data_IF_883397858037
#
_entry.id   IF_883397858037
#
_cell.length_a   1.000
_cell.length_b   1.000
_cell.length_c   1.000
_cell.angle_alpha   90.00
_cell.angle_beta   90.00
_cell.angle_gamma   90.00
#
_symmetry.space_group_name_H-M   'P 1'
#
loop_
_entity.id
_entity.type
_entity.pdbx_description
1 polymer ?
#
# COMPACT_ATOMS: atom_id res chain seq x y z
N UNK A 1 18.89 -17.21 -9.50
CA UNK A 1 17.75 -16.67 -8.54
C UNK A 1 16.68 -16.36 -9.05
N UNK A 2 15.54 -17.19 -9.06
CA UNK A 2 14.67 -16.22 -10.02
C UNK A 2 13.81 -14.96 -9.25
N UNK A 3 14.14 -14.17 -8.60
CA UNK A 3 13.92 -12.84 -8.27
C UNK A 3 14.88 -12.39 -7.28
N UNK A 4 14.43 -11.20 -6.23
CA UNK A 4 15.05 -10.77 -5.35
C UNK A 4 13.71 -10.37 -4.44
N UNK A 5 13.52 -11.05 -2.98
CA UNK A 5 12.63 -10.54 -2.24
C UNK A 5 12.76 -9.16 -1.48
N UNK A 6 11.65 -8.31 -1.80
CA UNK A 6 11.71 -7.36 -0.95
C UNK A 6 9.97 -6.96 -0.90
N UNK A 7 10.50 -5.88 -0.13
CA UNK A 7 9.22 -5.20 0.72
C UNK A 7 8.56 -4.16 -0.70
N UNK A 8 7.32 -3.82 -0.55
CA UNK A 8 6.94 -2.77 -1.93
C UNK A 8 6.06 -1.91 -0.83
N UNK A 9 5.58 -2.33 0.20
CA UNK A 9 4.79 -1.33 1.46
C UNK A 9 5.05 -2.26 2.79
N UNK A 10 4.73 -1.46 3.65
CA UNK A 10 4.71 -1.38 5.10
C UNK A 10 3.57 -1.36 5.86
N UNK A 11 3.81 -1.68 6.94
CA UNK A 11 2.31 -1.66 8.16
C UNK A 11 2.37 -0.47 8.67
N UNK A 12 3.63 0.88 9.18
CA UNK A 12 4.04 1.17 9.53
C UNK A 12 4.34 2.56 8.38
N UNK A 13 6.05 2.75 8.80
CA UNK A 13 6.22 3.86 7.66
C UNK A 13 6.74 3.38 6.53
N UNK A 14 7.24 4.57 5.54
CA UNK A 14 7.75 4.26 4.02
C UNK A 14 9.02 3.30 3.80
N UNK A 15 8.69 2.57 2.84
CA UNK A 15 9.55 1.54 2.40
C UNK A 15 10.81 2.35 1.80
N UNK A 16 12.05 1.80 1.60
CA UNK A 16 12.79 2.43 0.67
C UNK A 16 12.56 2.53 -0.72
N UNK A 17 13.14 3.20 -1.39
CA UNK A 17 12.66 3.55 -2.92
C UNK A 17 13.61 3.17 -3.68
N UNK A 18 13.85 1.68 -4.28
CA UNK A 18 14.69 0.83 -4.64
C UNK A 18 14.74 0.44 -5.56
N UNK A 19 13.26 0.88 -6.45
CA UNK A 19 12.69 -0.06 -7.44
C UNK A 19 11.13 0.33 -8.12
N UNK A 20 10.53 0.13 -9.22
CA UNK A 20 9.40 0.29 -9.71
C UNK A 20 8.65 -0.41 -9.16
N UNK A 21 8.93 -1.66 -8.51
CA UNK A 21 7.40 -2.50 -7.96
C UNK A 21 7.12 -1.37 -6.85
N UNK A 22 8.16 -0.68 -6.24
CA UNK A 22 7.46 0.09 -5.14
C UNK A 22 5.93 0.78 -5.85
N UNK A 23 6.15 1.19 -6.75
CA UNK A 23 4.81 2.51 -7.08
C UNK A 23 3.57 1.38 -7.86
N UNK A 24 3.75 -0.04 -8.04
CA UNK A 24 3.41 -1.11 -8.12
C UNK A 24 2.28 -1.15 -6.86
N UNK A 25 3.06 -1.45 -5.97
CA UNK A 25 2.98 -1.49 -4.60
C UNK A 25 2.01 -0.53 -3.82
N UNK A 26 2.49 0.73 -3.87
CA UNK A 26 1.40 1.66 -3.40
C UNK A 26 0.27 2.05 -4.39
N UNK A 27 0.27 2.16 -5.45
CA UNK A 27 -1.16 2.29 -6.23
C UNK A 27 -1.99 0.90 -5.94
N UNK A 28 -1.73 -0.48 -5.46
CA UNK A 28 -2.36 -1.23 -5.31
C UNK A 28 -3.35 -0.89 -4.09
N UNK A 29 -2.31 -0.71 -3.07
CA UNK A 29 -3.11 0.23 -2.00
C UNK A 29 -4.23 1.25 -2.05
N UNK A 30 -3.60 2.17 -3.02
CA UNK A 30 -4.46 3.28 -3.28
C UNK A 30 -6.22 2.43 -3.85
N UNK A 31 -5.75 2.01 -5.15
CA UNK A 31 -7.03 1.09 -5.47
C UNK A 31 -7.99 0.10 -4.60
N UNK A 32 -7.04 -0.87 -3.69
CA UNK A 32 -7.92 -1.15 -2.25
C UNK A 32 -8.69 -0.26 -1.64
N UNK A 33 -7.93 1.11 -1.68
CA UNK A 33 -8.62 2.07 -0.24
C UNK A 33 -10.09 2.84 -1.37
N UNK A 34 -9.82 2.86 -2.73
CA UNK A 34 -10.94 3.95 -3.03
C UNK A 34 -11.52 2.54 -3.81
N UNK A 35 -11.62 1.57 -3.87
CA UNK A 35 -12.37 0.54 -4.35
C UNK A 35 -13.19 -0.02 -2.90
N UNK A 36 -13.01 -0.02 -2.01
CA UNK A 36 -13.58 -0.12 -0.73
C UNK A 36 -14.29 1.05 -0.13
N UNK A 37 -14.48 2.10 -1.00
CA UNK A 37 -15.12 3.50 -0.47
C UNK A 37 -14.21 4.02 1.13
N UNK A 38 -12.54 3.37 0.99
CA UNK A 38 -12.04 4.06 2.18
C UNK A 38 -12.05 3.11 3.61
N UNK A 39 -12.79 2.35 3.37
CA UNK A 39 -12.89 1.21 4.75
C UNK A 39 -11.76 0.42 4.69
N UNK A 40 -11.15 -0.22 3.99
CA UNK A 40 -10.40 -1.15 3.82
C UNK A 40 -8.74 -0.51 2.77
N UNK A 41 -7.93 -0.71 3.43
CA UNK A 41 -6.41 -0.85 2.77
C UNK A 41 -5.78 -2.17 2.77
N UNK A 42 -4.68 -2.61 1.77
CA UNK A 42 -4.16 -3.67 1.59
C UNK A 42 -2.38 -2.82 1.54
N UNK A 43 -1.85 -3.18 2.76
CA UNK A 43 -0.10 -2.84 3.45
C UNK A 43 0.45 -4.22 3.18
N UNK A 44 1.92 -3.53 3.57
CA UNK A 44 3.14 -4.91 3.83
C UNK A 44 3.05 -6.07 2.61
N UNK A 45 2.55 -5.17 1.53
CA UNK A 45 3.52 -6.43 0.21
C UNK A 45 4.39 -6.61 0.48
N UNK A 46 4.71 -7.44 0.52
CA UNK A 46 6.43 -8.11 0.21
C UNK A 46 6.35 -9.76 -0.40
N UNK A 47 7.31 -9.38 -0.75
CA UNK A 47 7.69 -11.36 -1.48
C UNK A 47 8.65 -11.05 -2.84
N UNK A 48 8.45 -12.06 -3.60
CA UNK A 48 9.60 -12.10 -4.77
C UNK A 48 9.30 -11.06 -6.20
N UNK A 49 9.96 -10.24 -6.28
CA UNK A 49 9.77 -9.48 -7.81
C UNK A 49 11.00 -9.95 -8.74
N UNK A 50 10.23 -10.52 -10.01
CA UNK A 50 11.43 -11.04 -10.73
C UNK A 50 11.85 -9.85 -11.85
N UNK A 51 12.43 -9.77 -12.84
CA UNK A 51 13.30 -9.20 -13.89
C UNK A 51 13.10 -7.70 -13.00
N UNK A 52 14.25 -7.46 -12.24
CA UNK A 52 14.16 -6.15 -11.59
C UNK A 52 12.88 -4.84 -11.28
N UNK A 53 11.62 -5.93 -11.33
CA UNK A 53 10.44 -5.00 -11.29
C UNK A 53 9.48 -4.60 -12.42
N UNK A 54 10.23 -5.49 -13.79
CA UNK A 54 9.39 -5.23 -14.75
C UNK A 54 8.39 -6.51 -15.18
N UNK A 55 8.80 -7.70 -14.39
CA UNK A 55 8.21 -8.97 -14.59
C UNK A 55 7.11 -9.26 -13.58
N UNK A 56 6.61 -10.52 -13.16
CA UNK A 56 6.03 -10.94 -12.12
C UNK A 56 6.09 -10.65 -10.76
N UNK A 57 5.35 -10.57 -9.55
CA UNK A 57 5.74 -10.17 -8.76
C UNK A 57 5.04 -11.13 -7.61
N UNK A 58 5.40 -12.03 -7.09
CA UNK A 58 4.83 -12.78 -6.63
C UNK A 58 5.10 -12.54 -4.92
N UNK A 59 3.62 -12.11 -4.15
CA UNK A 59 3.11 -11.26 -2.61
C UNK A 59 2.98 -12.92 -1.74
N UNK A 60 3.54 -12.25 -0.36
CA UNK A 60 2.85 -13.28 0.85
C UNK A 60 2.92 -12.55 1.68
N UNK A 61 1.86 -13.05 3.07
CA UNK A 61 1.86 -12.24 4.37
C UNK A 61 1.69 -10.44 4.22
N UNK A 62 0.23 -9.98 3.25
CA UNK A 62 0.00 -8.87 3.63
C UNK A 62 -0.79 -8.51 4.46
N UNK A 63 -0.62 -7.53 5.05
CA UNK A 63 -1.32 -6.89 6.10
C UNK A 63 -3.19 -6.00 5.52
N UNK A 64 -4.01 -6.11 5.86
CA UNK A 64 -5.29 -5.45 5.76
C UNK A 64 -5.46 -4.37 7.25
N UNK A 65 -5.40 -3.11 6.64
CA UNK A 65 -6.27 -1.90 7.78
C UNK A 65 -7.51 -2.06 7.29
N UNK A 66 -9.02 -2.15 7.98
CA UNK A 66 -10.23 -2.33 7.93
C UNK A 66 -10.94 -1.10 9.13
N UNK A 67 -11.78 -0.76 8.52
CA UNK A 67 -13.00 0.10 9.80
C UNK A 67 -13.53 -1.07 10.30
N UNK A 68 -14.19 -1.98 9.21
CA UNK A 68 -14.57 -3.36 9.20
C UNK A 68 -14.39 -4.28 10.68
N UNK A 69 -15.37 -4.87 11.15
CA UNK A 69 -14.73 -6.26 11.99
C UNK A 69 -13.78 -7.17 11.84
N UNK A 70 -12.77 -6.70 12.38
CA UNK A 70 -10.89 -7.64 11.43
C UNK A 70 -11.41 -9.12 12.07
N UNK A 71 -10.71 -9.92 11.13
CA UNK A 71 -10.39 -11.46 11.38
C UNK A 71 -9.75 -11.70 12.80
N UNK A 72 -8.44 -10.53 12.60
CA UNK A 72 -7.34 -10.56 13.59
C UNK A 72 -6.92 -9.06 14.19
N UNK A 73 -7.43 -8.74 15.15
CA UNK A 73 -7.66 -7.42 15.97
C UNK A 73 -6.11 -7.16 16.30
N UNK A 74 -4.47 -7.82 16.51
CA UNK A 74 -3.77 -7.55 16.69
C UNK A 74 -2.75 -6.82 15.60
N UNK A 75 -2.70 -6.95 14.25
CA UNK A 75 -2.01 -6.66 13.38
C UNK A 75 -2.89 -5.47 12.77
N UNK A 76 -4.36 -5.18 12.92
CA UNK A 76 -5.63 -4.54 12.29
C UNK A 76 -4.95 -2.94 12.81
N UNK A 77 -4.31 -2.03 12.67
CA UNK A 77 -4.66 -0.61 13.00
C UNK A 77 -5.67 0.35 13.16
N UNK A 78 -6.66 -0.36 12.10
CA UNK A 78 -7.75 0.62 11.60
C UNK A 78 -7.54 1.79 11.65
N UNK A 79 -8.56 3.14 11.61
CA UNK A 79 -8.20 4.18 11.27
C UNK A 79 -6.73 4.81 11.25
N UNK A 80 -5.98 4.35 12.17
CA UNK A 80 -4.50 4.47 12.61
C UNK A 80 -3.55 3.97 11.14
N UNK A 81 -3.82 2.97 11.37
CA UNK A 81 -3.66 2.33 9.84
C UNK A 81 -3.67 2.99 8.38
N UNK A 82 -4.81 3.11 8.58
CA UNK A 82 -5.37 3.86 6.99
C UNK A 82 -4.68 5.09 7.46
N UNK A 83 -4.85 6.42 8.07
CA UNK A 83 -3.99 7.53 7.70
C UNK A 83 -2.31 7.48 7.23
N UNK A 84 -1.79 6.11 8.22
CA UNK A 84 -0.19 5.96 8.34
C UNK A 84 -0.12 5.32 6.50
N UNK A 85 -0.99 4.62 5.86
CA UNK A 85 -0.64 4.35 4.32
C UNK A 85 -0.76 5.72 3.58
N UNK A 86 -2.26 6.90 3.84
CA UNK A 86 -2.37 8.33 3.58
C UNK A 86 -1.44 9.45 3.73
N UNK A 87 -0.96 9.40 4.54
CA UNK A 87 0.26 10.12 5.02
C UNK A 87 1.74 9.51 4.29
N UNK A 88 2.29 9.00 4.85
CA UNK A 88 3.66 8.41 4.95
C UNK A 88 4.28 7.34 3.97
N UNK A 89 3.11 6.63 3.22
CA UNK A 89 3.26 5.55 2.07
C UNK A 89 2.92 6.61 0.95
N UNK A 90 1.33 6.69 0.41
CA UNK A 90 1.13 7.30 -0.34
C UNK A 90 1.29 8.81 -0.39
N UNK A 91 1.59 9.33 0.52
CA UNK A 91 1.18 10.53 0.35
C UNK A 91 0.18 11.61 -0.23
N UNK A 92 0.66 12.77 -0.50
CA UNK A 92 -0.42 13.99 -1.17
C UNK A 92 -0.54 13.76 -2.66
N UNK A 93 0.38 13.02 -3.42
CA UNK A 93 0.24 13.08 -4.43
C UNK A 93 0.56 11.80 -5.33
N UNK A 94 -0.39 11.44 -6.15
CA UNK A 94 -0.67 10.05 -6.98
C UNK A 94 1.20 9.91 -7.76
N UNK A 95 0.98 8.87 -7.53
CA UNK A 95 2.06 8.24 -8.56
C UNK A 95 1.81 7.89 -9.94
N UNK A 96 2.92 7.45 -10.72
CA UNK A 96 2.72 7.17 -12.34
C UNK A 96 1.94 6.30 -12.44
N UNK A 97 1.30 5.01 -11.57
CA UNK A 97 0.78 3.94 -11.83
C UNK A 97 -0.96 4.46 -11.33
N UNK A 98 -1.24 5.10 -10.58
CA UNK A 98 -1.97 5.61 -9.37
C UNK A 98 -2.83 6.41 -10.59
N UNK A 99 -2.18 7.76 -11.18
CA UNK A 99 -2.79 8.48 -12.65
C UNK A 99 -3.10 7.37 -13.77
N UNK A 100 -2.42 6.44 -14.05
CA UNK A 100 -2.80 5.49 -15.57
C UNK A 100 -3.78 4.38 -15.06
N UNK A 101 -4.39 4.71 -13.96
CA UNK A 101 -5.51 3.98 -13.52
C UNK A 101 -6.50 4.81 -13.49
N UNK A 102 -6.34 5.86 -13.44
CA UNK A 102 -7.36 7.04 -13.29
C UNK A 102 -8.08 7.23 -11.64
N UNK A 103 -7.22 6.68 -10.90
CA UNK A 103 -7.85 6.80 -9.22
C UNK A 103 -7.74 7.86 -8.62
N UNK A 104 -8.77 8.44 -7.97
CA UNK A 104 -9.36 9.11 -7.38
C UNK A 104 -8.16 10.01 -6.64
N UNK A 105 -8.43 11.29 -6.02
CA UNK A 105 -7.73 12.12 -5.26
C UNK A 105 -7.85 11.82 -3.94
N UNK A 106 -6.99 10.92 -3.34
CA UNK A 106 -7.26 10.58 -1.86
C UNK A 106 -7.25 11.68 -0.52
N UNK A 107 -7.95 11.47 -0.05
CA UNK A 107 -8.49 12.55 1.13
C UNK A 107 -7.12 12.35 2.18
N UNK A 108 -6.71 13.47 2.58
CA UNK A 108 -5.47 13.70 3.19
C UNK A 108 -6.12 13.98 4.21
N UNK A 109 -5.37 12.91 5.82
CA UNK A 109 -6.19 12.72 7.16
C UNK A 109 -5.62 14.72 7.23
N UNK A 110 -6.67 15.41 7.83
CA UNK A 110 -6.59 16.62 8.20
C UNK A 110 -5.63 16.32 9.87
N UNK A 111 -4.06 17.16 9.64
CA UNK A 111 -2.97 16.94 10.51
C UNK A 111 -3.92 17.56 11.96
N UNK A 112 -3.91 17.03 12.80
CA UNK A 112 -4.25 17.17 14.38
C UNK A 112 -3.20 17.73 14.90
N UNK A 113 -2.89 19.42 14.77
CA UNK A 113 -2.01 20.43 15.29
C UNK A 113 -2.01 19.93 16.64
#
# INVERSE_FOLDING_TARGET
MLGTFGKLTNNTRKVIKENKAFQYGIAFGHFTYEYSYGEEVVVDLQGWVTEKGEGLTYLTDPQIHTLRKPHNRKSNFHQRGINLFLEEQHGPECNEICKKLCLGKLPMPKVAL
#
